data_IF_540842906513
#
_entry.id   IF_540842906513
#
_cell.length_a   1.000
_cell.length_b   1.000
_cell.length_c   1.000
_cell.angle_alpha   90.00
_cell.angle_beta   90.00
_cell.angle_gamma   90.00
#
_symmetry.space_group_name_H-M   'P 1'
#
loop_
_entity.id
_entity.type
_entity.pdbx_description
1 polymer ?
#
# COMPACT_ATOMS: atom_id res chain seq x y z
N UNK A 1 -6.05 9.89 14.47
CA UNK A 1 -5.37 8.59 14.10
C UNK A 1 -4.46 8.72 15.01
N UNK A 2 -3.22 8.96 15.03
CA UNK A 2 -2.20 8.17 15.68
C UNK A 2 -2.35 8.44 16.99
N UNK A 3 -3.04 9.06 17.83
CA UNK A 3 -3.69 8.63 19.45
C UNK A 3 -4.95 7.72 19.15
N UNK A 4 -5.21 6.77 18.38
CA UNK A 4 -6.19 5.87 18.84
C UNK A 4 -5.34 4.65 18.08
N UNK A 5 -4.39 4.43 17.46
CA UNK A 5 -2.93 3.78 17.32
C UNK A 5 -2.99 3.68 18.89
N UNK A 6 -2.36 4.39 19.54
CA UNK A 6 -1.59 4.36 20.48
C UNK A 6 -2.44 4.28 21.82
N UNK A 7 -3.98 4.50 21.61
CA UNK A 7 -4.96 4.05 22.82
C UNK A 7 -5.54 2.74 22.83
N UNK A 8 -5.42 1.66 21.26
CA UNK A 8 -5.47 0.23 21.14
C UNK A 8 -4.54 -0.56 20.61
N UNK A 9 -3.49 0.14 20.36
CA UNK A 9 -2.25 -0.84 19.79
C UNK A 9 -1.32 -1.06 21.12
N UNK A 10 -1.31 -2.86 21.26
CA UNK A 10 -0.36 -3.73 22.24
C UNK A 10 1.14 -2.43 22.60
N UNK A 11 1.26 -2.31 23.91
CA UNK A 11 2.63 -1.37 24.44
C UNK A 11 3.56 -1.52 23.77
N UNK A 12 3.88 -2.78 23.44
CA UNK A 12 5.36 -3.47 22.94
C UNK A 12 5.10 -3.12 21.14
N UNK A 13 4.41 -2.76 20.77
CA UNK A 13 4.51 -2.66 19.11
C UNK A 13 5.12 -0.74 19.10
N UNK A 14 6.16 -1.21 18.29
CA UNK A 14 6.66 0.51 18.09
C UNK A 14 6.26 0.61 17.17
N UNK A 15 6.08 2.02 16.44
CA UNK A 15 5.63 2.76 15.64
C UNK A 15 6.52 3.87 14.83
N UNK A 16 6.72 3.58 13.08
CA UNK A 16 7.75 4.23 12.60
C UNK A 16 6.43 5.34 11.89
N UNK A 17 6.44 6.56 12.38
CA UNK A 17 5.52 7.66 11.79
C UNK A 17 6.34 8.33 10.14
N UNK A 18 6.23 8.15 9.55
CA UNK A 18 7.03 9.28 8.53
C UNK A 18 6.41 10.42 8.20
N UNK A 19 6.82 11.72 8.55
CA UNK A 19 5.98 12.93 8.31
C UNK A 19 6.96 13.63 7.22
N UNK A 20 5.86 14.46 6.54
CA UNK A 20 5.98 15.46 5.60
C UNK A 20 6.10 16.36 5.83
N UNK A 21 6.55 17.59 6.87
CA UNK A 21 6.37 19.29 6.67
C UNK A 21 4.45 19.15 7.87
N UNK A 22 5.07 18.22 8.93
CA UNK A 22 3.88 18.60 9.58
C UNK A 22 4.42 18.14 11.18
N UNK A 23 3.96 18.97 12.16
CA UNK A 23 4.50 18.99 13.27
C UNK A 23 3.37 18.44 14.42
N UNK A 24 4.08 16.73 15.17
CA UNK A 24 3.19 16.15 15.68
C UNK A 24 2.98 16.53 17.00
N UNK A 25 3.42 17.66 17.38
CA UNK A 25 3.47 17.96 18.92
C UNK A 25 4.25 16.51 19.52
N UNK A 26 3.95 16.98 21.23
CA UNK A 26 4.15 16.01 22.16
C UNK A 26 3.65 14.22 21.76
N UNK A 27 4.36 13.43 21.27
CA UNK A 27 4.25 11.53 21.44
C UNK A 27 4.79 10.90 22.31
N UNK A 28 3.69 9.72 22.15
CA UNK A 28 4.05 8.48 23.02
C UNK A 28 5.29 8.16 22.93
N UNK A 29 6.46 7.46 24.25
CA UNK A 29 7.80 7.39 23.59
C UNK A 29 7.86 6.18 22.60
N UNK A 30 7.06 5.32 22.26
CA UNK A 30 6.76 3.68 21.50
C UNK A 30 7.10 4.78 20.02
N UNK A 31 6.79 6.05 19.30
CA UNK A 31 5.93 6.03 18.32
C UNK A 31 7.53 6.87 18.06
N UNK A 32 8.34 6.62 17.27
CA UNK A 32 9.47 7.10 16.60
C UNK A 32 9.01 8.10 15.42
N UNK A 33 9.21 9.19 15.17
CA UNK A 33 8.94 10.16 14.21
C UNK A 33 10.07 10.06 13.32
N UNK A 34 9.70 10.04 12.03
CA UNK A 34 11.14 10.36 10.94
C UNK A 34 10.39 11.61 10.06
N UNK A 35 11.34 12.76 10.06
CA UNK A 35 11.02 13.28 8.54
C UNK A 35 11.28 12.76 7.27
N UNK A 36 10.24 12.05 6.69
CA UNK A 36 10.41 11.33 5.42
C UNK A 36 11.30 11.85 4.09
N UNK A 37 11.83 13.34 4.02
CA UNK A 37 12.62 13.87 3.07
C UNK A 37 14.08 13.53 4.02
N UNK A 38 14.34 13.69 5.01
CA UNK A 38 15.70 13.69 6.03
C UNK A 38 15.75 12.14 5.51
N UNK A 39 15.04 11.34 6.27
CA UNK A 39 15.76 10.04 6.52
C UNK A 39 15.50 8.83 5.59
N UNK A 40 15.10 9.61 4.03
CA UNK A 40 14.96 8.71 2.55
C UNK A 40 15.82 9.37 1.90
N UNK A 41 16.67 9.91 1.44
CA UNK A 41 17.46 10.27 0.62
C UNK A 41 17.38 9.98 -1.10
N UNK A 42 16.15 7.95 -0.43
CA UNK A 42 16.24 8.18 -2.35
C UNK A 42 14.75 8.44 -2.98
N UNK A 43 14.13 8.34 -2.05
CA UNK A 43 12.57 9.74 -2.18
C UNK A 43 12.84 10.81 -2.84
N UNK A 44 13.89 11.49 -2.19
CA UNK A 44 14.22 12.97 -2.86
C UNK A 44 15.21 12.69 -3.99
N UNK A 45 15.87 11.46 -4.12
CA UNK A 45 16.44 11.32 -5.52
C UNK A 45 15.19 11.16 -6.64
N UNK A 46 14.50 10.30 -6.15
CA UNK A 46 13.68 10.22 -7.35
C UNK A 46 12.64 11.28 -7.46
N UNK A 47 12.02 12.06 -6.19
CA UNK A 47 11.02 13.35 -6.63
C UNK A 47 12.10 14.23 -7.76
N UNK A 48 13.51 14.23 -8.01
CA UNK A 48 14.40 15.19 -8.65
C UNK A 48 14.74 14.80 -9.69
N UNK A 49 14.75 13.20 -9.74
CA UNK A 49 15.00 12.73 -11.05
C UNK A 49 13.74 12.40 -12.20
N UNK A 50 12.55 12.48 -11.30
CA UNK A 50 11.56 12.74 -12.30
C UNK A 50 10.57 14.36 -12.36
N UNK A 51 11.14 15.11 -11.76
CA UNK A 51 10.80 16.48 -11.47
C UNK A 51 10.16 16.93 -12.75
N UNK A 52 10.80 17.04 -13.92
CA UNK A 52 9.50 17.23 -15.18
C UNK A 52 9.64 16.21 -16.04
N UNK A 53 9.10 14.64 -15.79
CA UNK A 53 8.75 14.13 -16.18
C UNK A 53 7.23 13.67 -16.45
N UNK A 54 6.32 14.19 -17.08
CA UNK A 54 5.07 14.61 -17.20
C UNK A 54 4.30 12.88 -17.28
N UNK A 55 4.96 12.15 -17.16
CA UNK A 55 4.49 10.59 -17.36
C UNK A 55 4.65 10.10 -16.01
N UNK A 56 5.26 10.69 -15.19
CA UNK A 56 5.41 9.63 -13.69
C UNK A 56 4.98 10.74 -12.75
N UNK A 57 4.15 11.98 -13.28
CA UNK A 57 2.86 13.00 -12.26
C UNK A 57 2.15 12.77 -13.28
N UNK A 58 1.47 11.29 -14.23
CA UNK A 58 0.24 11.18 -14.26
C UNK A 58 -0.50 12.37 -15.11
N UNK A 59 0.84 13.25 -15.92
CA UNK A 59 -0.24 14.03 -16.51
C UNK A 59 -0.24 14.35 -18.60
N UNK A 60 0.64 12.96 -18.72
CA UNK A 60 0.73 12.53 -19.89
C UNK A 60 -0.42 12.06 -20.66
N UNK A 61 -1.14 12.90 -21.46
CA UNK A 61 -2.27 12.46 -22.60
C UNK A 61 -1.86 11.03 -23.41
N UNK A 62 -3.15 10.34 -23.59
CA UNK A 62 -2.71 8.98 -24.26
C UNK A 62 -2.42 9.65 -25.88
N UNK A 63 -1.63 9.27 -26.26
CA UNK A 63 -1.53 9.25 -28.08
C UNK A 63 -3.03 8.43 -28.65
N UNK A 64 -3.46 9.32 -29.21
CA UNK A 64 -4.98 8.62 -29.83
C UNK A 64 -4.83 8.53 -31.44
N UNK A 65 -3.92 6.70 -31.48
CA UNK A 65 -3.27 6.04 -32.75
C UNK A 65 -4.55 5.34 -33.36
N UNK A 66 -4.74 5.52 -34.86
CA UNK A 66 -5.93 4.71 -35.29
C UNK A 66 -5.13 4.16 -36.69
N UNK A 67 -5.15 2.95 -37.48
CA UNK A 67 -4.97 2.92 -38.54
C UNK A 67 -6.02 2.41 -39.38
N UNK A 68 -6.38 2.82 -40.65
CA UNK A 68 -7.74 2.52 -41.35
C UNK A 68 -7.14 1.66 -42.36
N UNK A 69 -7.87 0.30 -41.93
CA UNK A 69 -7.49 -1.07 -43.07
C UNK A 69 -8.84 -1.51 -43.77
N UNK A 70 -9.20 -1.07 -45.12
CA UNK A 70 -10.81 -0.97 -45.37
C UNK A 70 -11.35 -2.63 -45.31
N UNK A 71 -12.78 -2.89 -44.99
CA UNK A 71 -13.43 -1.33 -44.04
C UNK A 71 -12.97 -1.54 -42.65
N UNK A 72 -12.32 -1.87 -42.37
CA UNK A 72 -11.83 -1.77 -40.59
C UNK A 72 -11.34 -0.02 -40.28
N UNK A 73 -11.33 -0.16 -38.95
CA UNK A 73 -10.47 0.52 -38.35
C UNK A 73 -9.50 0.40 -37.22
N UNK A 74 -8.41 -0.16 -36.50
CA UNK A 74 -8.11 -0.32 -35.78
C UNK A 74 -7.63 0.70 -35.33
N UNK A 75 -8.23 0.96 -33.52
CA UNK A 75 -7.29 2.06 -32.44
C UNK A 75 -7.00 0.96 -31.59
N UNK A 76 -5.30 1.92 -31.52
CA UNK A 76 -4.44 1.53 -30.44
C UNK A 76 -4.40 2.50 -29.51
N UNK A 77 -4.45 2.05 -28.61
CA UNK A 77 -4.22 3.26 -26.88
C UNK A 77 -3.28 2.62 -26.06
N UNK A 78 -2.32 3.78 -25.94
CA UNK A 78 -1.31 2.73 -24.80
C UNK A 78 -2.06 2.91 -23.67
N UNK A 79 -1.65 1.92 -22.67
CA UNK A 79 -1.61 1.35 -21.59
C UNK A 79 -1.22 2.06 -20.34
N UNK A 80 -0.69 3.36 -20.62
CA UNK A 80 -0.35 4.23 -19.39
C UNK A 80 -1.67 5.75 -19.89
N UNK A 81 -1.90 6.42 -19.05
CA UNK A 81 -2.58 7.98 -19.64
C UNK A 81 -2.53 9.02 -18.24
N UNK A 82 -3.77 10.17 -18.37
CA UNK A 82 -3.85 11.16 -17.47
C UNK A 82 -4.68 10.34 -15.82
N UNK A 83 -4.14 10.70 -14.45
CA UNK A 83 -4.94 10.49 -14.04
C UNK A 83 -4.13 9.87 -12.58
N UNK A 84 -4.66 9.38 -11.53
CA UNK A 84 -3.24 9.38 -10.17
C UNK A 84 -3.10 7.25 -10.30
N UNK A 85 -3.88 6.97 -10.88
CA UNK A 85 -3.03 5.59 -11.34
C UNK A 85 -1.83 5.54 -12.49
N UNK A 86 -1.52 6.92 -13.01
CA UNK A 86 -0.03 6.94 -13.14
C UNK A 86 1.16 8.13 -12.54
N UNK A 87 0.49 8.32 -11.74
CA UNK A 87 1.25 9.36 -10.95
C UNK A 87 2.44 8.52 -10.12
N UNK A 88 3.42 8.22 -9.93
CA UNK A 88 4.32 7.52 -9.70
C UNK A 88 5.44 8.60 -8.18
N UNK A 89 5.12 9.76 -8.87
CA UNK A 89 5.56 10.52 -7.91
C UNK A 89 5.02 11.22 -6.70
N UNK A 90 3.48 10.77 -6.61
CA UNK A 90 2.89 10.73 -5.52
C UNK A 90 2.61 9.61 -4.46
N UNK A 91 2.86 8.52 -5.25
CA UNK A 91 2.90 7.04 -5.20
C UNK A 91 4.03 6.56 -3.88
N UNK A 92 5.33 6.80 -4.94
CA UNK A 92 6.62 7.16 -4.17
C UNK A 92 7.10 7.44 -2.85
N UNK A 93 6.26 8.11 -1.86
CA UNK A 93 5.86 8.38 -0.80
C UNK A 93 5.82 7.31 0.43
N UNK A 94 4.76 6.87 0.10
CA UNK A 94 4.24 5.29 1.05
C UNK A 94 5.23 3.96 0.51
N UNK A 95 5.86 4.28 -0.93
CA UNK A 95 6.74 2.81 -0.96
C UNK A 95 8.09 3.50 -0.94
N UNK A 96 9.00 4.44 -0.34
CA UNK A 96 10.43 5.01 -0.20
C UNK A 96 9.86 4.71 1.73
N UNK A 97 8.95 5.30 1.95
CA UNK A 97 8.92 4.63 3.23
C UNK A 97 8.41 3.48 4.11
N UNK A 98 7.90 2.87 3.70
CA UNK A 98 8.10 1.28 3.51
C UNK A 98 9.61 0.31 2.91
N UNK A 99 10.12 0.93 2.09
CA UNK A 99 11.55 0.71 1.92
C UNK A 99 12.74 0.58 3.05
N UNK A 100 12.67 1.88 3.17
CA UNK A 100 13.16 2.61 4.00
C UNK A 100 12.82 2.08 5.69
N UNK A 101 11.48 2.04 5.90
CA UNK A 101 11.19 0.84 7.70
C UNK A 101 11.65 -0.50 7.63
N UNK A 102 11.48 -1.44 6.31
CA UNK A 102 12.25 -2.58 5.83
C UNK A 102 13.62 -2.59 6.31
N UNK A 103 14.45 -1.81 5.93
CA UNK A 103 15.55 -2.01 5.61
C UNK A 103 16.51 -1.53 6.99
N UNK A 104 15.75 -0.35 8.29
CA UNK A 104 16.23 -0.63 9.43
C UNK A 104 15.22 -0.88 10.42
N UNK A 105 14.42 -1.66 10.34
CA UNK A 105 13.75 -2.45 11.45
C UNK A 105 14.46 -4.11 12.01
N UNK A 106 14.26 -4.14 13.23
CA UNK A 106 14.93 -5.30 13.64
C UNK A 106 13.92 -6.29 14.12
N UNK A 107 12.26 -5.95 13.72
CA UNK A 107 10.88 -6.58 14.41
C UNK A 107 10.90 -7.46 13.05
N UNK A 108 10.33 -8.96 13.51
CA UNK A 108 9.94 -10.17 13.11
C UNK A 108 9.18 -9.88 11.77
N UNK A 109 7.68 -9.02 11.78
CA UNK A 109 6.74 -8.28 11.03
C UNK A 109 6.67 -6.91 11.13
N UNK A 110 6.85 -6.36 10.00
CA UNK A 110 6.43 -4.94 9.30
C UNK A 110 5.00 -4.60 9.07
N UNK A 111 4.02 -4.13 9.67
CA UNK A 111 2.65 -4.11 9.25
C UNK A 111 2.86 -2.49 8.73
N UNK A 112 2.25 -2.52 7.75
CA UNK A 112 2.39 -1.12 6.65
C UNK A 112 0.65 -0.38 7.51
N UNK A 113 0.35 0.68 7.55
CA UNK A 113 -1.12 0.79 7.52
C UNK A 113 -0.88 2.71 7.39
N UNK A 114 -2.73 2.98 6.32
CA UNK A 114 -2.21 4.30 6.02
C UNK A 114 -2.81 5.04 7.27
N UNK A 115 -2.10 6.34 6.89
CA UNK A 115 -2.44 7.18 7.92
C UNK A 115 -3.86 8.15 7.95
N UNK A 116 -4.68 7.68 7.51
CA UNK A 116 -6.02 7.87 7.20
C UNK A 116 -6.80 6.56 7.84
N UNK A 117 -6.24 5.59 9.06
CA UNK A 117 -6.82 4.98 9.72
C UNK A 117 -7.18 4.99 10.83
N UNK A 118 -8.51 5.14 11.13
CA UNK A 118 -8.77 5.18 12.55
C UNK A 118 -8.56 3.86 13.30
N UNK A 119 -8.60 3.52 14.53
CA UNK A 119 -8.73 2.40 15.06
C UNK A 119 -9.61 2.64 16.84
N UNK A 120 -10.56 1.78 16.99
CA UNK A 120 -11.89 2.07 17.64
C UNK A 120 -11.93 0.91 18.40
N UNK A 121 -11.15 -0.48 18.54
CA UNK A 121 -11.33 -1.35 19.81
C UNK A 121 -9.42 -1.86 19.92
N UNK A 122 -9.67 -2.28 20.88
CA UNK A 122 -8.26 -3.11 21.26
C UNK A 122 -7.92 -4.00 20.35
N UNK A 123 -6.57 -4.14 19.79
CA UNK A 123 -5.85 -5.37 19.03
C UNK A 123 -4.78 -6.13 20.31
N UNK A 124 -5.18 -7.55 19.80
CA UNK A 124 -4.49 -8.27 21.22
C UNK A 124 -2.92 -8.77 19.69
N UNK A 125 -1.81 -8.97 20.56
CA UNK A 125 -0.75 -10.03 20.06
C UNK A 125 -0.90 -10.86 19.43
N UNK A 126 -2.01 -11.36 19.12
CA UNK A 126 -2.18 -12.67 18.62
C UNK A 126 -2.91 -12.37 17.14
N UNK A 127 -4.03 -11.08 17.54
CA UNK A 127 -4.75 -10.56 16.35
C UNK A 127 -3.23 -10.18 15.20
N UNK A 128 -2.59 -9.57 15.96
CA UNK A 128 -1.08 -9.06 15.02
C UNK A 128 -0.79 -9.96 14.37
N UNK A 129 -0.30 -11.39 14.92
CA UNK A 129 0.40 -12.50 14.23
C UNK A 129 -0.10 -13.29 13.43
N UNK A 130 -1.63 -12.94 13.63
CA UNK A 130 -2.69 -13.98 12.17
C UNK A 130 -2.38 -13.47 11.27
N UNK A 131 -1.87 -11.89 11.16
CA UNK A 131 -1.97 -10.92 10.02
C UNK A 131 -0.48 -11.98 8.81
N UNK A 132 0.19 -12.44 9.50
CA UNK A 132 1.59 -12.79 9.01
C UNK A 132 1.92 -14.47 9.54
N UNK A 133 1.35 -15.36 8.59
CA UNK A 133 1.89 -16.54 9.63
C UNK A 133 3.23 -16.91 8.81
N UNK A 134 3.85 -17.66 10.06
CA UNK A 134 5.42 -18.24 9.45
C UNK A 134 5.34 -18.64 8.13
N UNK A 135 4.50 -19.33 7.38
CA UNK A 135 4.51 -19.89 6.05
C UNK A 135 4.43 -18.81 5.12
N UNK A 136 3.89 -17.61 5.41
CA UNK A 136 3.21 -16.68 4.17
C UNK A 136 4.65 -15.31 4.43
N UNK A 137 4.87 -15.10 3.28
CA UNK A 137 5.83 -13.60 3.27
C UNK A 137 5.27 -12.47 3.42
N UNK A 138 3.75 -12.66 3.40
CA UNK A 138 3.05 -11.11 2.97
C UNK A 138 1.42 -11.94 3.54
N UNK A 139 1.03 -11.05 4.71
CA UNK A 139 -0.37 -10.62 4.43
C UNK A 139 -1.15 -9.82 3.70
N UNK A 140 -2.38 -9.64 2.94
CA UNK A 140 -3.13 -8.38 2.48
C UNK A 140 -3.89 -8.59 2.63
N UNK A 141 -4.86 -7.70 2.13
CA UNK A 141 -6.36 -7.35 2.00
C UNK A 141 -6.70 -8.04 0.53
N UNK A 142 -7.11 -9.31 -0.06
CA UNK A 142 -7.17 -10.00 -1.85
C UNK A 142 -8.26 -9.28 -2.48
N UNK A 143 -8.17 -8.92 -2.94
CA UNK A 143 -9.74 -8.54 -3.87
C UNK A 143 -9.74 -9.26 -5.65
N UNK A 144 -10.42 -9.94 -6.26
CA UNK A 144 -11.05 -10.26 -7.00
C UNK A 144 -11.48 -9.64 -8.13
N UNK A 145 -11.63 -8.41 -8.03
CA UNK A 145 -12.27 -7.77 -9.14
C UNK A 145 -11.16 -6.34 -9.46
N UNK A 146 -10.26 -6.21 -8.24
CA UNK A 146 -9.41 -5.05 -8.39
C UNK A 146 -8.17 -4.97 -7.46
N UNK A 147 -7.15 -4.18 -7.75
CA UNK A 147 -6.04 -4.70 -6.71
C UNK A 147 -6.19 -4.55 -5.63
N UNK A 148 -4.82 -5.80 -5.16
CA UNK A 148 -5.15 -5.66 -3.15
C UNK A 148 -4.70 -3.97 -2.55
N UNK A 149 -6.09 -4.52 -1.50
CA UNK A 149 -5.85 -3.06 -0.72
C UNK A 149 -4.97 -2.73 0.22
N UNK A 150 -3.80 -1.70 -0.29
CA UNK A 150 -2.39 -1.85 0.53
C UNK A 150 -2.80 -0.99 1.48
N UNK A 151 -4.07 -0.34 2.39
CA UNK A 151 -3.96 0.87 3.29
C UNK A 151 -3.90 -0.21 4.54
N UNK A 152 -3.80 -1.72 4.41
CA UNK A 152 -3.19 -2.36 5.65
C UNK A 152 -2.29 -3.82 5.17
N UNK A 153 -0.97 -4.07 5.35
CA UNK A 153 -0.08 -5.02 4.14
C UNK A 153 0.37 -5.49 5.51
N UNK A 154 0.97 -6.61 6.39
CA UNK A 154 1.67 -7.35 7.02
C UNK A 154 2.51 -7.71 6.42
N UNK A 155 4.18 -7.86 6.64
CA UNK A 155 5.30 -8.34 5.80
C UNK A 155 5.61 -9.02 6.87
N UNK A 156 6.05 -10.49 6.54
CA UNK A 156 7.25 -11.31 7.37
C UNK A 156 8.40 -11.34 7.29
N UNK A 157 9.06 -10.38 8.42
CA UNK A 157 10.92 -10.36 7.40
C UNK A 157 11.32 -11.44 7.75
N UNK A 158 10.72 -12.45 8.43
CA UNK A 158 11.63 -13.64 9.14
C UNK A 158 11.51 -14.48 7.65
N UNK A 159 10.76 -14.54 6.38
CA UNK A 159 10.85 -15.48 4.96
C UNK A 159 11.67 -14.18 4.08
N UNK A 160 12.58 -15.38 3.86
CA UNK A 160 13.61 -14.84 2.74
C UNK A 160 12.68 -14.41 1.68
N UNK A 161 11.65 -14.72 1.15
CA UNK A 161 10.99 -14.33 -0.10
C UNK A 161 10.27 -12.81 0.10
N UNK A 162 10.19 -12.14 1.77
CA UNK A 162 9.95 -10.90 1.96
C UNK A 162 10.99 -10.11 1.25
N UNK A 163 12.47 -10.46 1.71
CA UNK A 163 13.61 -10.00 1.43
C UNK A 163 13.55 -9.40 -0.23
N UNK A 164 13.29 -10.86 -1.10
CA UNK A 164 13.38 -10.69 -2.54
C UNK A 164 12.15 -9.87 -3.21
N UNK A 165 10.67 -9.71 -2.31
CA UNK A 165 9.92 -9.17 -2.57
C UNK A 165 10.18 -7.21 -2.43
N UNK A 166 10.97 -7.22 -1.20
CA UNK A 166 11.31 -5.70 -1.05
C UNK A 166 12.87 -5.05 -1.94
N UNK A 167 13.52 -6.34 -2.43
CA UNK A 167 14.33 -6.13 -3.35
C UNK A 167 13.43 -5.58 -4.82
N UNK A 168 12.50 -5.89 -4.99
CA UNK A 168 11.74 -6.38 -6.86
C UNK A 168 11.22 -5.00 -6.54
N UNK A 169 10.50 -4.60 -5.19
CA UNK A 169 9.66 -3.64 -5.10
C UNK A 169 10.21 -2.03 -5.13
N UNK A 170 11.47 -1.93 -4.75
CA UNK A 170 12.91 -0.93 -4.54
C UNK A 170 12.79 -0.60 -6.17
N UNK A 171 13.26 -1.83 -6.63
CA UNK A 171 13.60 -1.70 -8.49
C UNK A 171 12.61 -1.20 -9.09
N UNK A 172 11.87 -1.27 -9.10
CA UNK A 172 10.60 -0.56 -9.50
C UNK A 172 11.01 0.74 -9.87
N UNK A 173 11.00 1.71 -8.56
CA UNK A 173 11.51 3.19 -8.40
C UNK A 173 12.80 3.66 -8.35
N UNK A 174 13.95 2.51 -8.11
CA UNK A 174 15.20 3.44 -8.54
C UNK A 174 16.02 2.86 -9.74
N UNK A 175 15.89 1.82 -10.80
CA UNK A 175 15.64 1.66 -11.66
C UNK A 175 14.58 1.71 -13.12
N UNK A 176 13.65 2.61 -12.30
CA UNK A 176 12.79 3.13 -12.98
C UNK A 176 11.97 2.03 -13.94
N UNK A 177 11.85 0.79 -13.69
CA UNK A 177 11.16 -0.34 -14.18
C UNK A 177 9.52 -0.49 -13.99
N UNK A 178 9.10 1.01 -12.68
CA UNK A 178 7.51 1.21 -13.05
C UNK A 178 7.23 1.35 -13.87
N UNK A 179 7.76 2.38 -14.95
CA UNK A 179 7.57 2.57 -16.51
C UNK A 179 7.05 2.00 -17.44
N UNK A 180 7.74 0.58 -17.08
CA UNK A 180 7.47 -0.41 -18.00
C UNK A 180 6.32 -1.53 -17.61
N UNK A 181 5.60 -0.89 -16.43
CA UNK A 181 4.03 -1.58 -16.24
C UNK A 181 3.10 -0.57 -16.70
N UNK A 182 1.98 -1.12 -16.16
CA UNK A 182 0.47 -0.76 -16.66
C UNK A 182 -0.36 0.54 -16.08
N UNK A 183 0.27 0.32 -14.88
CA UNK A 183 -0.68 1.37 -13.59
C UNK A 183 0.77 1.65 -12.75
N UNK A 184 0.88 2.94 -12.26
CA UNK A 184 2.42 2.98 -10.95
C UNK A 184 1.73 3.64 -9.82
N UNK A 185 0.40 3.30 -9.64
CA UNK A 185 0.03 3.27 -8.11
C UNK A 185 0.32 1.90 -6.68
N UNK A 186 0.73 2.25 -5.78
CA UNK A 186 1.11 1.20 -4.81
C UNK A 186 0.50 0.10 -4.88
N UNK A 187 -0.67 -0.02 -5.18
CA UNK A 187 -1.71 -1.07 -5.22
C UNK A 187 -1.68 -2.46 -6.02
N UNK A 188 -0.87 -1.46 -7.49
CA UNK A 188 -0.96 -2.12 -8.61
C UNK A 188 0.18 -3.07 -8.70
N UNK A 189 1.67 -1.97 -7.97
CA UNK A 189 2.64 -2.44 -8.55
C UNK A 189 2.84 -3.65 -7.04
N UNK A 190 2.20 -3.42 -6.12
CA UNK A 190 2.66 -4.60 -4.65
C UNK A 190 2.12 -5.86 -5.46
N UNK A 191 0.82 -5.95 -6.08
CA UNK A 191 0.03 -7.02 -6.74
C UNK A 191 0.91 -7.41 -7.86
N UNK A 192 1.52 -6.89 -8.61
CA UNK A 192 2.77 -7.34 -9.66
C UNK A 192 3.92 -7.72 -8.88
N UNK A 193 4.71 -7.42 -7.91
CA UNK A 193 5.80 -7.55 -7.15
C UNK A 193 5.12 -9.26 -6.29
N UNK A 194 4.00 -9.25 -5.62
CA UNK A 194 3.67 -10.18 -4.71
C UNK A 194 3.48 -11.54 -6.08
N UNK A 195 2.91 -11.21 -6.97
CA UNK A 195 2.23 -12.56 -7.78
C UNK A 195 3.87 -12.96 -8.50
N UNK A 196 4.89 -12.08 -8.82
CA UNK A 196 6.12 -12.72 -9.16
C UNK A 196 6.93 -13.53 -7.76
N UNK A 197 6.74 -12.90 -6.71
CA UNK A 197 7.37 -14.19 -5.56
C UNK A 197 6.76 -15.28 -5.36
N UNK A 198 4.92 -15.17 -5.16
CA UNK A 198 4.19 -15.91 -5.73
C UNK A 198 4.61 -17.14 -6.88
N UNK A 199 5.05 -16.84 -7.99
CA UNK A 199 5.10 -17.61 -8.93
C UNK A 199 6.55 -18.44 -8.55
N UNK A 200 7.25 -18.26 -7.60
CA UNK A 200 8.51 -18.87 -7.56
C UNK A 200 8.20 -19.80 -6.21
N UNK A 201 6.75 -20.21 -5.68
CA UNK A 201 6.59 -21.19 -4.31
C UNK A 201 6.14 -20.38 -3.76
N UNK A 202 6.06 -19.24 -2.86
CA UNK A 202 6.09 -18.43 -2.59
C UNK A 202 4.61 -18.23 -1.97
N UNK A 203 4.34 -18.13 -0.23
CA UNK A 203 2.39 -17.70 -0.12
C UNK A 203 2.40 -16.44 0.52
N UNK A 204 1.29 -16.27 -0.38
CA UNK A 204 0.67 -15.04 0.43
C UNK A 204 -0.31 -15.29 1.43
N UNK A 205 -0.77 -15.14 2.74
CA UNK A 205 -1.65 -14.77 3.43
C UNK A 205 -2.89 -13.51 2.88
N UNK A 206 -4.42 -13.92 2.64
CA UNK A 206 -5.38 -13.55 2.68
C UNK A 206 -6.13 -12.96 4.04
N UNK A 207 -5.33 -11.96 4.75
CA UNK A 207 -6.08 -11.38 5.63
C UNK A 207 -7.73 -11.16 5.40
N UNK A 208 -8.26 -10.94 4.53
CA UNK A 208 -9.52 -10.90 4.23
C UNK A 208 -10.45 -12.39 4.11
N UNK A 209 -9.84 -13.42 4.17
CA UNK A 209 -10.55 -15.07 4.18
C UNK A 209 -11.32 -15.16 2.56
N UNK A 210 -11.54 -14.65 1.65
CA UNK A 210 -12.04 -14.24 0.07
C UNK A 210 -13.21 -13.16 0.83
N UNK A 211 -13.25 -12.26 1.69
CA UNK A 211 -14.38 -11.24 2.04
C UNK A 211 -13.98 -10.27 0.08
N UNK A 212 -13.27 -10.07 -0.16
CA UNK A 212 -12.61 -9.11 -1.38
C UNK A 212 -13.14 -9.77 -2.42
N UNK A 213 -13.80 -11.11 -2.30
CA UNK A 213 -13.86 -11.67 -3.75
C UNK A 213 -15.65 -11.13 -4.02
N UNK A 214 -16.52 -10.48 -2.81
CA UNK A 214 -17.82 -10.25 -2.70
C UNK A 214 -18.05 -8.55 -2.16
N UNK A 215 -16.99 -8.06 -1.40
CA UNK A 215 -17.69 -6.77 -0.74
C UNK A 215 -16.23 -5.61 -1.59
N UNK A 216 -16.44 -4.38 -1.97
CA UNK A 216 -15.81 -3.66 -2.25
C UNK A 216 -15.07 -3.17 -1.74
N UNK A 217 -15.59 -2.88 -0.09
CA UNK A 217 -14.88 -2.39 0.85
C UNK A 217 -14.28 -3.63 1.62
N UNK A 218 -13.38 -4.10 1.15
CA UNK A 218 -12.73 -5.38 1.70
C UNK A 218 -12.13 -4.78 3.10
N UNK A 219 -11.78 -3.83 3.93
CA UNK A 219 -11.15 -3.84 5.23
C UNK A 219 -12.43 -4.42 5.99
N UNK A 220 -13.57 -3.30 5.69
CA UNK A 220 -14.63 -3.45 6.83
C UNK A 220 -15.43 -4.61 6.91
N UNK A 221 -14.95 -5.48 5.96
CA UNK A 221 -15.76 -6.94 5.60
C UNK A 221 -14.54 -7.58 6.38
N UNK A 222 -13.30 -7.41 6.50
CA UNK A 222 -12.29 -8.69 7.04
C UNK A 222 -12.32 -8.68 8.47
N UNK A 223 -11.40 -9.12 9.24
CA UNK A 223 -11.33 -9.18 10.42
C UNK A 223 -10.42 -7.47 10.91
N UNK A 224 -9.92 -6.98 10.09
CA UNK A 224 -9.66 -5.72 10.44
C UNK A 224 -11.05 -4.75 11.19
N UNK A 225 -12.17 -5.08 9.88
CA UNK A 225 -13.09 -4.09 10.29
C UNK A 225 -13.83 -4.61 11.71
N UNK A 226 -13.52 -5.16 12.73
CA UNK A 226 -13.69 -5.56 14.01
C UNK A 226 -12.84 -4.44 14.95
N UNK A 227 -11.59 -3.42 14.71
CA UNK A 227 -10.73 -2.79 15.45
C UNK A 227 -11.00 -1.25 15.00
N UNK A 228 -10.83 -1.41 13.86
CA UNK A 228 -10.27 -0.26 12.81
C UNK A 228 -11.13 -0.01 11.50
N UNK A 229 -11.08 1.00 10.94
CA UNK A 229 -11.30 1.81 9.51
C UNK A 229 -10.94 2.88 9.03
N UNK A 230 -10.67 2.72 7.55
CA UNK A 230 -10.02 3.46 6.28
C UNK A 230 -10.46 4.33 6.19
N UNK A 231 -10.22 5.89 6.48
CA UNK A 231 -11.29 6.87 6.66
C UNK A 231 -10.52 7.33 4.92
N UNK A 232 -10.80 6.46 3.63
CA UNK A 232 -10.76 6.90 2.41
C UNK A 232 -12.21 7.99 1.71
N UNK A 233 -11.38 8.96 1.08
CA UNK A 233 -12.07 10.16 0.55
C UNK A 233 -13.18 10.96 1.18
N UNK A 234 -14.51 10.44 0.98
CA UNK A 234 -15.28 11.44 1.45
C UNK A 234 -15.77 11.22 3.41
N UNK A 235 -14.73 10.16 3.98
CA UNK A 235 -15.11 9.21 4.73
C UNK A 235 -13.58 10.00 5.93
N UNK A 236 -12.94 10.52 5.32
CA UNK A 236 -12.25 11.94 5.90
C UNK A 236 -13.34 12.99 7.08
N UNK A 237 -14.17 13.48 6.21
CA UNK A 237 -15.66 14.22 6.97
C UNK A 237 -15.93 13.43 8.11
N UNK A 238 -16.79 11.93 7.21
CA UNK A 238 -17.39 11.49 8.42
C UNK A 238 -17.12 10.79 9.74
N UNK A 239 -15.85 10.26 9.30
CA UNK A 239 -15.22 9.79 10.69
C UNK A 239 -15.67 8.18 10.86
N UNK A 240 -16.32 7.56 9.62
CA UNK A 240 -16.45 6.36 9.61
C UNK A 240 -16.88 6.07 8.44
N UNK A 241 -16.60 4.43 8.27
CA UNK A 241 -17.24 3.88 6.92
C UNK A 241 -18.63 3.93 7.24
N UNK A 242 -19.46 3.64 5.97
CA UNK A 242 -20.90 3.72 6.02
C UNK A 242 -21.37 1.88 5.75
N UNK A 243 -23.09 2.21 6.81
CA UNK A 243 -23.32 0.63 6.92
C UNK A 243 -23.88 0.06 5.67
N UNK A 244 -23.70 0.72 4.41
CA UNK A 244 -24.23 0.31 3.31
C UNK A 244 -22.29 -0.20 2.97
N UNK A 245 -21.65 0.35 3.53
CA UNK A 245 -20.41 -0.86 3.03
C UNK A 245 -20.71 -2.11 3.61
N UNK A 246 -20.98 -2.70 4.18
CA UNK A 246 -20.90 -3.43 5.02
C UNK A 246 -21.97 -4.66 4.25
N UNK A 247 -21.37 -6.05 4.10
CA UNK A 247 -21.90 -6.86 2.89
C UNK A 247 -22.55 -7.77 4.17
N UNK A 248 -24.19 -7.97 4.19
CA UNK A 248 -24.57 -8.60 4.83
C UNK A 248 -24.21 -9.90 5.51
N UNK A 249 -24.01 -10.58 6.94
CA UNK A 249 -23.62 -12.01 7.28
C UNK A 249 -24.65 -13.22 6.85
N UNK A 250 -24.46 -13.83 5.66
CA UNK A 250 -24.68 -14.77 4.73
C UNK A 250 -25.21 -15.93 5.94
#
# INVERSE_FOLDING_TARGET
MLETFDRHWPPDVRVHFYAEAFDTGPLPSRVLVKDLLEAVPELVAFKARHRNHRRAHGEQRRPRMSLRVWPFRLKFRPRWGLGFRWDAVRFSHKSFALLHAAAHTDADVLIWVDSDTRFFADVTRATLESFAPPECFVGCLRRKRMWTETGFVAYNLRDPMTARFFDAYRKLYVDDELFAQREYHDAYLFDRVRERVEAQGARSHDIAQGAGDHARHVLVNSSLGGFMDHMKGNRKVEGASRDADRVPAG
#
